data_IF_375982377095
#
_entry.id   IF_375982377095
#
_cell.length_a   1.000
_cell.length_b   1.000
_cell.length_c   1.000
_cell.angle_alpha   90.00
_cell.angle_beta   90.00
_cell.angle_gamma   90.00
#
_symmetry.space_group_name_H-M   'P 1'
#
loop_
_entity.id
_entity.type
_entity.pdbx_description
1 polymer ?
#
# COMPACT_ATOMS: atom_id res chain seq x y z
N UNK A 1 4.21 -4.91 7.26
CA UNK A 1 3.35 -3.96 6.66
C UNK A 1 4.50 -3.35 5.35
N UNK A 2 3.76 -3.66 4.07
CA UNK A 2 4.22 -2.91 2.90
C UNK A 2 4.21 -1.28 2.68
N UNK A 3 3.65 -0.55 3.82
CA UNK A 3 4.12 0.83 3.61
C UNK A 3 5.39 0.89 3.40
N UNK A 4 6.37 2.13 2.85
CA UNK A 4 7.64 2.39 2.85
C UNK A 4 8.17 3.22 4.13
N UNK A 5 9.18 2.22 4.71
CA UNK A 5 10.17 2.53 6.50
C UNK A 5 9.30 1.89 7.16
N UNK A 6 8.50 1.32 7.14
CA UNK A 6 7.58 0.22 8.15
C UNK A 6 8.13 -0.82 8.84
N UNK A 7 8.29 -0.96 9.31
CA UNK A 7 8.71 -2.25 10.24
C UNK A 7 8.36 -3.25 10.67
N UNK A 8 6.60 -3.10 11.01
CA UNK A 8 5.40 -3.74 11.41
C UNK A 8 5.60 -5.13 10.25
N UNK A 9 5.31 -6.11 11.35
CA UNK A 9 5.24 -7.49 10.41
C UNK A 9 4.10 -8.34 9.68
N UNK A 10 4.44 -8.75 9.19
CA UNK A 10 2.91 -9.64 8.09
C UNK A 10 2.02 -10.29 9.31
N UNK A 11 1.92 -11.04 10.42
CA UNK A 11 1.05 -10.84 11.52
C UNK A 11 0.15 -9.42 11.62
N UNK A 12 0.71 -8.37 11.81
CA UNK A 12 0.23 -7.27 12.49
C UNK A 12 -0.46 -6.89 11.58
N UNK A 13 -0.45 -7.06 10.33
CA UNK A 13 -1.31 -6.15 9.00
C UNK A 13 -2.66 -6.83 8.59
N UNK A 14 -3.13 -6.39 8.48
CA UNK A 14 -4.41 -6.05 7.63
C UNK A 14 -4.45 -6.20 5.68
N UNK A 15 -5.77 -6.89 5.41
CA UNK A 15 -5.13 -7.34 3.83
C UNK A 15 -5.89 -6.09 3.33
N UNK A 16 -5.30 -4.59 2.47
CA UNK A 16 -5.77 -4.01 1.93
C UNK A 16 -6.13 -3.89 0.51
N UNK A 17 -6.96 -3.75 -0.02
CA UNK A 17 -7.70 -4.31 -1.25
C UNK A 17 -6.87 -2.08 -2.10
N UNK A 18 -6.40 -2.91 -2.95
CA UNK A 18 -5.44 -1.65 -4.23
C UNK A 18 -6.75 -1.66 -4.80
N UNK A 19 -7.21 -1.88 -5.47
CA UNK A 19 -8.58 -1.72 -6.43
C UNK A 19 -9.87 -1.80 -5.43
N UNK A 20 -10.27 -0.79 -5.04
CA UNK A 20 -11.54 -1.22 -4.29
C UNK A 20 -12.75 -1.72 -4.31
N UNK A 21 -13.01 -2.49 -3.37
CA UNK A 21 -14.16 -4.12 -3.95
C UNK A 21 -15.86 -3.05 -4.46
N UNK A 22 -15.78 -2.05 -3.96
CA UNK A 22 -17.10 -1.23 -4.44
C UNK A 22 -16.69 -0.91 -6.21
N UNK A 23 -15.46 -1.02 -6.60
CA UNK A 23 -15.35 -0.36 -7.79
C UNK A 23 -15.02 -1.82 -8.74
N UNK A 24 -15.44 -3.10 -8.53
CA UNK A 24 -15.13 -4.47 -8.86
C UNK A 24 -13.71 -4.99 -8.73
N UNK A 25 -12.93 -4.68 -7.54
CA UNK A 25 -11.94 -4.91 -7.64
C UNK A 25 -11.93 -6.80 -6.59
N UNK A 26 -11.45 -7.20 -7.28
CA UNK A 26 -11.36 -8.58 -6.97
C UNK A 26 -10.59 -9.07 -5.47
N UNK A 27 -10.99 -9.62 -4.51
CA UNK A 27 -10.52 -10.26 -3.45
C UNK A 27 -9.24 -11.48 -4.00
N UNK A 28 -8.15 -11.07 -4.36
CA UNK A 28 -7.25 -12.00 -4.60
C UNK A 28 -5.86 -11.20 -4.06
N UNK A 29 -4.61 -12.28 -3.65
CA UNK A 29 -3.07 -11.83 -3.35
C UNK A 29 -2.76 -10.72 -4.78
N UNK A 30 -3.11 -11.00 -6.10
CA UNK A 30 -2.98 -9.97 -6.99
C UNK A 30 -3.47 -8.39 -6.67
N UNK A 31 -4.54 -8.34 -6.14
CA UNK A 31 -5.03 -7.05 -6.05
C UNK A 31 -5.36 -6.46 -4.41
N UNK A 32 -4.62 -7.04 -3.87
CA UNK A 32 -4.34 -6.78 -1.94
C UNK A 32 -2.82 -6.60 -1.90
N UNK A 33 -2.52 -5.43 -0.71
CA UNK A 33 -1.65 -5.72 -0.21
C UNK A 33 -1.74 -5.89 1.57
N UNK A 34 -0.49 -6.09 2.46
CA UNK A 34 -0.33 -5.65 3.92
C UNK A 34 -0.22 -4.55 4.42
N UNK A 35 -1.06 -4.27 5.01
CA UNK A 35 -0.61 -2.73 5.58
C UNK A 35 -0.80 -3.26 7.10
N UNK A 36 -0.21 -2.30 8.27
CA UNK A 36 -0.61 -1.80 9.95
C UNK A 36 -1.44 -1.14 9.86
N UNK A 37 -2.91 -1.54 10.71
CA UNK A 37 -3.77 -0.43 11.33
C UNK A 37 -3.33 1.05 11.04
N UNK A 38 -2.26 1.67 11.43
CA UNK A 38 -1.83 3.00 11.06
C UNK A 38 -1.84 3.51 9.55
N UNK A 39 -1.29 2.52 9.17
CA UNK A 39 -0.95 2.70 7.74
C UNK A 39 -2.28 2.35 6.44
N UNK A 40 -2.95 1.38 7.00
CA UNK A 40 -4.21 1.50 6.21
C UNK A 40 -5.04 2.91 6.62
N UNK A 41 -5.29 3.04 7.37
CA UNK A 41 -5.52 4.43 7.57
C UNK A 41 -4.72 5.36 6.70
N UNK A 42 -3.92 5.72 7.16
CA UNK A 42 -2.93 6.83 6.65
C UNK A 42 -3.39 6.69 4.94
N UNK A 43 -3.14 5.36 4.46
CA UNK A 43 -3.39 5.23 3.11
C UNK A 43 -4.81 5.81 2.50
N UNK A 44 -5.95 5.63 3.41
CA UNK A 44 -7.09 6.42 2.73
C UNK A 44 -7.18 7.65 3.47
N UNK A 45 -6.97 8.30 3.97
CA UNK A 45 -7.46 9.42 4.65
C UNK A 45 -6.20 10.18 3.87
N UNK A 46 -4.82 9.98 3.38
CA UNK A 46 -4.09 11.13 2.60
C UNK A 46 -4.45 10.40 0.88
N UNK A 47 -5.21 9.65 0.30
CA UNK A 47 -5.69 9.46 -0.85
C UNK A 47 -4.18 8.43 -1.35
N UNK A 48 -3.25 7.48 -0.78
CA UNK A 48 -2.29 7.05 -1.43
C UNK A 48 -2.97 5.95 -2.52
N UNK A 49 -2.00 6.19 -3.58
CA UNK A 49 -2.39 5.48 -4.68
C UNK A 49 -1.06 4.30 -4.26
N UNK A 50 -1.65 2.77 -4.55
CA UNK A 50 -0.77 2.10 -4.84
C UNK A 50 -0.47 1.02 -6.16
N UNK A 51 -0.07 0.69 -6.45
CA UNK A 51 0.67 0.01 -7.84
C UNK A 51 1.12 -0.88 -7.38
N UNK A 52 0.61 -2.60 -8.23
CA UNK A 52 1.65 -3.78 -7.92
C UNK A 52 2.59 -3.33 -9.19
N UNK A 53 3.97 -3.61 -9.24
CA UNK A 53 4.75 -3.97 -10.29
C UNK A 53 5.77 -5.04 -9.82
N UNK A 54 5.38 -5.76 -10.84
CA UNK A 54 6.14 -7.29 -10.87
C UNK A 54 5.96 -8.13 -9.22
N UNK A 55 4.80 -8.05 -8.84
CA UNK A 55 4.32 -8.46 -7.20
C UNK A 55 4.34 -7.41 -6.15
N UNK A 56 5.46 -6.70 -6.28
CA UNK A 56 5.95 -5.79 -5.66
C UNK A 56 4.96 -4.52 -5.46
N UNK A 57 4.58 -4.36 -3.73
CA UNK A 57 3.90 -2.87 -3.93
C UNK A 57 3.83 -1.55 -3.96
N UNK A 58 4.51 -0.67 -4.81
CA UNK A 58 4.65 0.54 -4.72
C UNK A 58 3.49 1.75 -4.27
N UNK A 59 3.64 2.65 -3.63
CA UNK A 59 3.23 3.40 -3.07
C UNK A 59 3.41 4.90 -3.37
N UNK A 60 2.73 5.25 -3.98
CA UNK A 60 2.65 6.76 -4.84
C UNK A 60 2.16 7.72 -3.79
N UNK A 61 2.45 8.49 -3.21
CA UNK A 61 2.06 10.17 -2.27
C UNK A 61 1.38 10.98 -3.35
N UNK A 62 0.17 11.07 -2.83
CA UNK A 62 -0.51 12.27 -3.40
C UNK A 62 0.03 13.45 -3.63
N UNK A 63 -0.21 14.22 -4.66
CA UNK A 63 0.57 15.78 -5.03
C UNK A 63 0.86 16.73 -3.79
N UNK A 64 0.13 17.35 -3.35
CA UNK A 64 -0.01 18.08 -1.95
C UNK A 64 1.06 17.09 -0.67
N UNK A 65 1.71 15.83 -0.68
CA UNK A 65 2.38 15.52 -0.03
C UNK A 65 3.86 15.28 -0.43
N UNK A 66 4.12 14.91 -2.32
CA UNK A 66 4.72 15.37 -3.24
C UNK A 66 4.52 15.66 -4.23
N UNK A 67 4.78 16.67 -4.64
CA UNK A 67 4.32 17.10 -6.36
C UNK A 67 5.00 16.38 -7.48
N UNK A 68 6.03 15.62 -6.95
CA UNK A 68 6.75 14.93 -8.32
C UNK A 68 5.95 13.15 -8.10
N UNK A 69 4.67 13.28 -7.24
CA UNK A 69 4.37 11.93 -6.56
C UNK A 69 4.98 10.15 -7.15
N UNK A 70 6.78 10.55 -6.38
CA UNK A 70 7.55 10.07 -6.53
C UNK A 70 7.31 8.36 -6.43
N UNK A 71 7.09 7.49 -6.86
CA UNK A 71 6.47 6.14 -6.08
C UNK A 71 7.82 5.17 -4.81
N UNK A 72 7.31 4.95 -3.95
CA UNK A 72 8.06 4.35 -2.72
C UNK A 72 7.71 3.23 -2.50
N UNK A 73 9.02 1.79 -2.25
CA UNK A 73 8.36 0.78 -1.41
C UNK A 73 8.96 0.82 -0.46
N UNK A 74 8.82 -0.17 0.25
CA UNK A 74 9.37 -0.64 1.22
C UNK A 74 10.53 -1.90 1.01
N UNK A 75 11.84 -1.06 1.63
CA UNK A 75 12.70 -2.16 1.77
C UNK A 75 13.50 -3.06 2.61
N UNK A 76 12.44 -2.84 3.91
CA UNK A 76 12.85 -3.79 5.33
C UNK A 76 12.68 -5.46 4.62
N UNK A 77 11.15 -5.44 4.52
CA UNK A 77 10.95 -6.72 4.28
C UNK A 77 11.53 -7.26 2.89
N UNK A 78 12.49 -7.53 2.57
CA UNK A 78 12.91 -8.39 1.39
C UNK A 78 12.49 -9.41 0.66
N UNK A 79 11.44 -9.27 0.34
CA UNK A 79 10.92 -10.90 -0.62
C UNK A 79 11.77 -11.15 -1.56
#
# INVERSE_FOLDING_TARGET
CAFPGCTIPAPWCEAHHITYWSRGGTTSAENGTLLCSRHHHLTHKEQWTIQIRAGIPWFIPPPHLDPCQTPRRNHYFRC
#
